data_IF_918535802021
#
_entry.id   IF_918535802021
#
_cell.length_a   1.000
_cell.length_b   1.000
_cell.length_c   1.000
_cell.angle_alpha   90.00
_cell.angle_beta   90.00
_cell.angle_gamma   90.00
#
_symmetry.space_group_name_H-M   'P 1'
#
loop_
_entity.id
_entity.type
_entity.pdbx_description
1 polymer ?
#
# COMPACT_ATOMS: atom_id res chain seq x y z
N UNK A 1 -7.84 -38.80 -0.19
CA UNK A 1 -8.67 -39.26 -1.62
C UNK A 1 -7.86 -39.91 -3.02
N UNK A 2 -8.07 -41.00 -3.77
CA UNK A 2 -7.08 -42.11 -3.98
C UNK A 2 -7.66 -41.56 -5.94
N UNK A 3 -7.41 -40.46 -6.68
CA UNK A 3 -8.08 -40.28 -7.77
C UNK A 3 -7.73 -41.20 -9.06
N UNK A 4 -8.67 -41.47 -9.97
CA UNK A 4 -9.06 -42.77 -10.81
C UNK A 4 -9.47 -44.56 -10.31
N UNK A 5 -9.48 -44.26 -9.00
CA UNK A 5 -9.51 -45.51 -7.96
C UNK A 5 -11.72 -45.72 -8.21
N UNK A 6 -12.51 -46.89 -8.89
CA UNK A 6 -13.33 -46.92 -9.11
C UNK A 6 -14.22 -46.55 -7.30
N UNK A 7 -15.04 -45.76 -7.45
CA UNK A 7 -16.07 -45.57 -6.60
C UNK A 7 -15.18 -44.08 -5.41
N UNK A 8 -13.83 -43.44 -5.81
CA UNK A 8 -13.34 -42.59 -5.46
C UNK A 8 -14.21 -40.92 -5.66
N UNK A 9 -14.61 -40.19 -4.88
CA UNK A 9 -15.29 -39.34 -5.67
C UNK A 9 -14.27 -38.37 -6.44
N UNK A 10 -14.35 -37.09 -7.43
CA UNK A 10 -14.01 -36.16 -7.63
C UNK A 10 -13.68 -35.27 -6.55
N UNK A 11 -12.84 -34.16 -6.53
CA UNK A 11 -12.78 -33.39 -5.21
C UNK A 11 -13.86 -32.25 -5.38
N UNK A 12 -14.59 -32.36 -6.32
CA UNK A 12 -15.56 -31.27 -6.58
C UNK A 12 -17.05 -32.05 -5.90
N UNK A 13 -17.23 -33.44 -5.71
CA UNK A 13 -18.04 -33.97 -6.11
C UNK A 13 -18.18 -34.41 -4.62
N UNK A 14 -16.81 -34.11 -3.91
CA UNK A 14 -16.58 -34.36 -2.40
C UNK A 14 -17.01 -33.50 -1.58
N UNK A 15 -16.53 -32.10 -2.07
CA UNK A 15 -17.23 -30.78 -1.17
C UNK A 15 -18.55 -30.90 -1.60
N UNK A 16 -19.66 -31.14 -2.74
CA UNK A 16 -20.69 -31.05 -2.38
C UNK A 16 -21.47 -31.47 -1.65
N UNK A 17 -21.11 -33.20 -1.58
CA UNK A 17 -21.70 -34.02 -0.55
C UNK A 17 -21.84 -33.60 0.89
N UNK A 18 -19.70 -33.32 1.31
CA UNK A 18 -19.29 -33.55 2.44
C UNK A 18 -19.41 -31.91 3.16
N UNK A 19 -19.62 -30.94 2.38
CA UNK A 19 -19.98 -29.63 3.11
C UNK A 19 -21.59 -29.22 3.43
N UNK A 20 -21.80 -28.40 4.90
CA UNK A 20 -22.65 -28.38 5.16
C UNK A 20 -23.48 -26.90 4.12
N UNK A 21 -24.61 -26.86 4.31
CA UNK A 21 -25.31 -25.94 3.48
C UNK A 21 -24.69 -24.18 4.14
N UNK A 22 -24.97 -23.68 2.91
CA UNK A 22 -24.10 -22.27 2.65
C UNK A 22 -22.76 -22.18 2.69
N UNK A 23 -22.23 -23.83 3.00
CA UNK A 23 -20.54 -23.31 3.08
C UNK A 23 -20.10 -22.50 1.83
N UNK A 24 -18.54 -21.89 2.34
CA UNK A 24 -17.81 -20.91 2.03
C UNK A 24 -16.51 -21.62 1.42
N UNK A 25 -16.14 -21.99 0.55
CA UNK A 25 -14.68 -22.57 -0.42
C UNK A 25 -14.04 -21.90 -0.64
N UNK A 26 -12.83 -21.61 0.28
CA UNK A 26 -11.57 -20.38 0.15
C UNK A 26 -10.97 -21.28 -1.23
N UNK A 27 -10.70 -19.81 -2.40
CA UNK A 27 -8.88 -20.76 -3.18
C UNK A 27 -8.52 -19.49 -3.62
N UNK A 28 -6.77 -19.89 -3.18
CA UNK A 28 -5.62 -19.09 -4.23
C UNK A 28 -6.12 -18.63 -5.63
N UNK A 29 -6.10 -17.61 -6.10
CA UNK A 29 -6.59 -17.05 -7.51
C UNK A 29 -5.13 -17.62 -8.34
N UNK A 30 -4.04 -17.59 -7.28
CA UNK A 30 -2.92 -17.61 -8.77
C UNK A 30 -2.25 -18.85 -8.29
N UNK A 31 -3.03 -20.16 -8.25
CA UNK A 31 -3.01 -21.41 -8.03
C UNK A 31 -3.38 -22.16 -9.09
N UNK A 32 -4.34 -21.76 -8.92
CA UNK A 32 -5.83 -22.21 -9.94
C UNK A 32 -5.69 -22.04 -11.21
N UNK A 33 -6.28 -23.29 -12.20
CA UNK A 33 -6.86 -23.04 -13.30
C UNK A 33 -8.06 -21.86 -13.35
N UNK A 34 -8.45 -21.32 -14.45
CA UNK A 34 -9.93 -20.90 -14.88
C UNK A 34 -11.00 -21.76 -15.26
N UNK A 35 -10.28 -22.90 -15.71
CA UNK A 35 -11.21 -24.21 -16.17
C UNK A 35 -11.93 -24.95 -15.10
N UNK A 36 -10.58 -24.44 -13.81
CA UNK A 36 -10.47 -25.24 -12.56
C UNK A 36 -12.11 -25.07 -11.71
N UNK A 37 -11.39 -23.67 -11.42
CA UNK A 37 -12.09 -22.58 -10.84
C UNK A 37 -13.80 -22.65 -11.27
N UNK A 38 -14.19 -22.29 -12.61
CA UNK A 38 -15.48 -22.54 -13.25
C UNK A 38 -16.14 -23.19 -13.72
N UNK A 39 -15.38 -25.14 -13.04
CA UNK A 39 -15.96 -26.23 -12.82
C UNK A 39 -16.27 -26.80 -11.59
N UNK A 40 -15.19 -26.01 -10.32
CA UNK A 40 -15.83 -25.74 -8.94
C UNK A 40 -16.78 -25.23 -8.77
N UNK A 41 -17.05 -23.92 -9.02
CA UNK A 41 -18.33 -23.18 -8.91
C UNK A 41 -19.49 -23.85 -9.62
N UNK A 42 -19.86 -24.07 -10.45
CA UNK A 42 -20.39 -24.79 -11.44
C UNK A 42 -21.22 -26.55 -10.37
N UNK A 43 -19.99 -27.16 -10.21
CA UNK A 43 -20.55 -28.49 -9.56
C UNK A 43 -20.84 -27.68 -7.81
N UNK A 44 -20.60 -26.91 -7.54
CA UNK A 44 -21.01 -26.59 -6.42
C UNK A 44 -22.56 -26.34 -5.99
N UNK A 45 -22.71 -25.24 -7.75
CA UNK A 45 -24.26 -24.86 -7.90
C UNK A 45 -25.10 -25.65 -8.20
N UNK A 46 -24.68 -26.55 -8.96
CA UNK A 46 -25.44 -28.03 -9.04
C UNK A 46 -26.25 -28.60 -8.03
N UNK A 47 -24.96 -28.75 -6.80
CA UNK A 47 -25.40 -29.42 -5.52
C UNK A 47 -26.68 -29.00 -5.01
N UNK A 48 -27.34 -27.71 -5.11
CA UNK A 48 -28.53 -27.16 -4.64
C UNK A 48 -28.22 -27.13 -3.04
N UNK A 49 -27.04 -26.84 -2.04
CA UNK A 49 -27.20 -26.50 -1.19
C UNK A 49 -26.08 -25.21 -0.63
N UNK A 50 -26.53 -24.36 -1.64
CA UNK A 50 -26.02 -22.74 -1.79
C UNK A 50 -24.92 -22.52 -0.79
N UNK A 51 -23.60 -23.59 -1.47
CA UNK A 51 -22.08 -23.25 -1.35
C UNK A 51 -21.96 -22.96 -2.57
N UNK A 52 -20.70 -21.86 -1.75
CA UNK A 52 -19.94 -20.69 -3.08
C UNK A 52 -18.57 -20.92 -2.90
N UNK A 53 -17.84 -20.98 -3.93
CA UNK A 53 -16.58 -20.48 -4.23
C UNK A 53 -15.83 -18.87 -4.09
N UNK A 54 -15.00 -18.67 -3.18
CA UNK A 54 -14.60 -17.02 -2.55
C UNK A 54 -13.12 -17.67 -3.19
N UNK A 55 -12.88 -16.77 -4.12
CA UNK A 55 -11.01 -16.23 -4.79
C UNK A 55 -10.50 -15.40 -3.22
N UNK A 56 -9.71 -15.59 -2.81
CA UNK A 56 -9.09 -15.29 -1.36
C UNK A 56 -7.89 -14.07 -2.25
N UNK A 57 -8.85 -12.99 -2.66
CA UNK A 57 -7.75 -11.58 -3.70
C UNK A 57 -7.42 -11.14 -2.68
N UNK A 58 -7.93 -10.43 -1.11
CA UNK A 58 -7.29 -9.66 -0.39
C UNK A 58 -6.44 -10.48 1.02
N UNK A 59 -6.40 -12.24 1.16
CA UNK A 59 -6.17 -12.16 1.75
C UNK A 59 -4.59 -12.97 1.50
N UNK A 60 -4.44 -13.09 0.42
CA UNK A 60 -3.46 -13.81 -0.32
C UNK A 60 -3.19 -15.58 0.28
N UNK A 61 -2.09 -16.05 -0.23
CA UNK A 61 -2.08 -17.47 0.24
C UNK A 61 -2.23 -18.02 2.05
N UNK A 62 -3.22 -18.45 2.21
CA UNK A 62 -3.23 -18.91 3.47
C UNK A 62 -1.85 -19.69 4.40
N UNK A 63 -1.55 -20.39 3.70
CA UNK A 63 -0.45 -21.25 3.89
C UNK A 63 0.97 -20.31 3.90
N UNK A 64 0.99 -19.15 3.56
CA UNK A 64 1.98 -18.64 3.32
C UNK A 64 2.31 -17.75 4.63
N UNK A 65 0.93 -17.35 5.31
CA UNK A 65 0.66 -16.35 6.59
C UNK A 65 0.97 -17.43 7.76
N UNK A 66 1.07 -18.88 7.50
CA UNK A 66 1.20 -19.70 9.01
C UNK A 66 2.83 -20.32 8.35
N UNK A 67 3.48 -20.32 7.42
CA UNK A 67 4.57 -20.85 7.37
C UNK A 67 5.43 -19.46 7.77
N UNK A 68 5.46 -18.35 7.92
CA UNK A 68 5.80 -17.67 8.61
C UNK A 68 7.45 -17.19 7.69
N UNK A 69 8.16 -16.86 9.05
CA UNK A 69 9.67 -16.76 8.96
C UNK A 69 10.19 -17.90 7.93
N UNK A 70 9.71 -18.90 8.31
CA UNK A 70 10.36 -20.06 7.75
C UNK A 70 10.25 -20.69 6.14
N UNK A 71 9.38 -19.46 5.85
CA UNK A 71 8.88 -19.49 3.82
C UNK A 71 10.61 -19.29 3.34
N UNK A 72 11.17 -20.13 2.53
CA UNK A 72 11.92 -19.61 1.69
C UNK A 72 12.34 -18.21 0.51
N UNK A 73 12.97 -17.22 1.16
CA UNK A 73 13.08 -16.35 -0.31
C UNK A 73 12.54 -16.84 -1.50
N UNK A 74 11.82 -16.04 -2.56
CA UNK A 74 11.02 -16.06 -3.92
C UNK A 74 12.96 -16.21 -4.75
N UNK A 75 13.16 -17.17 -5.57
CA UNK A 75 13.75 -17.66 -5.95
C UNK A 75 14.26 -16.45 -6.91
N UNK A 76 15.54 -16.11 -6.78
CA UNK A 76 15.94 -14.91 -8.29
C UNK A 76 17.38 -15.02 -8.79
N UNK A 77 17.56 -15.93 -9.73
CA UNK A 77 17.97 -16.74 -10.50
C UNK A 77 18.94 -15.28 -11.46
N UNK A 78 20.00 -14.81 -11.85
CA UNK A 78 19.47 -14.10 -12.89
C UNK A 78 19.84 -14.97 -14.26
N UNK A 79 18.79 -13.82 -15.74
CA UNK A 79 18.17 -14.47 -16.56
C UNK A 79 19.95 -14.48 -17.68
N UNK A 80 19.65 -15.04 -18.60
CA UNK A 80 20.93 -15.22 -19.48
C UNK A 80 20.23 -15.32 -20.99
N UNK A 81 20.85 -14.80 -21.99
CA UNK A 81 20.65 -15.01 -23.30
C UNK A 81 20.67 -16.67 -23.69
N UNK A 82 19.69 -16.66 -24.23
CA UNK A 82 19.94 -18.65 -25.63
C UNK A 82 20.11 -17.44 -26.70
N UNK A 83 21.63 -18.00 -27.23
CA UNK A 83 22.49 -17.99 -28.19
C UNK A 83 21.57 -18.07 -29.48
N UNK A 84 21.29 -17.71 -30.31
CA UNK A 84 20.60 -17.62 -31.54
C UNK A 84 21.20 -19.11 -32.46
N UNK A 85 22.19 -19.70 -32.07
CA UNK A 85 22.82 -20.81 -32.64
C UNK A 85 22.06 -21.91 -32.45
N UNK A 86 21.51 -22.20 -31.29
CA UNK A 86 20.65 -23.58 -30.59
C UNK A 86 18.96 -22.50 -30.38
N UNK A 87 18.78 -21.45 -30.05
CA UNK A 87 17.71 -21.25 -30.65
C UNK A 87 16.77 -21.01 -31.95
N UNK A 88 17.91 -20.87 -33.15
CA UNK A 88 17.32 -21.11 -34.46
C UNK A 88 16.54 -20.07 -34.91
N UNK A 89 15.64 -19.00 -33.85
CA UNK A 89 15.08 -17.80 -34.45
C UNK A 89 14.84 -16.82 -34.09
N UNK A 90 15.25 -15.54 -34.14
CA UNK A 90 15.48 -14.71 -33.99
C UNK A 90 13.85 -14.07 -32.59
N UNK A 91 13.93 -13.32 -31.55
CA UNK A 91 12.70 -12.84 -30.75
C UNK A 91 11.85 -12.01 -31.70
N UNK A 92 12.11 -11.65 -32.62
CA UNK A 92 11.38 -10.27 -33.33
C UNK A 92 10.57 -11.45 -34.71
N UNK A 93 11.15 -12.16 -35.05
CA UNK A 93 10.48 -12.99 -35.81
C UNK A 93 9.53 -13.58 -35.39
N UNK A 94 9.78 -14.64 -33.98
CA UNK A 94 8.76 -15.44 -33.31
C UNK A 94 7.87 -14.39 -32.61
N UNK A 95 7.45 -12.50 -32.39
CA UNK A 95 7.08 -12.15 -32.13
C UNK A 95 6.01 -11.35 -33.31
N UNK A 96 6.63 -11.65 -34.89
CA UNK A 96 5.92 -11.29 -35.75
C UNK A 96 4.56 -12.65 -36.29
N UNK A 97 5.19 -13.92 -36.00
CA UNK A 97 4.60 -14.68 -36.94
C UNK A 97 3.54 -15.18 -35.71
N UNK A 98 4.19 -14.71 -34.04
CA UNK A 98 2.63 -14.76 -32.75
C UNK A 98 1.75 -13.86 -33.15
N UNK A 99 2.28 -12.34 -33.71
CA UNK A 99 0.74 -11.29 -34.27
C UNK A 99 0.18 -11.93 -35.45
N UNK A 100 0.26 -12.04 -36.33
CA UNK A 100 -0.50 -12.89 -37.52
C UNK A 100 -0.92 -14.09 -36.90
N UNK A 101 -0.76 -14.92 -36.14
CA UNK A 101 -1.86 -15.77 -35.74
C UNK A 101 -3.18 -14.97 -34.37
N UNK A 102 -2.45 -14.07 -33.76
CA UNK A 102 -3.66 -13.72 -32.89
C UNK A 102 -4.12 -12.75 -33.79
N UNK A 103 -3.72 -11.85 -35.01
CA UNK A 103 -4.70 -11.13 -35.75
C UNK A 103 -5.93 -12.07 -36.25
N UNK A 104 -5.03 -13.56 -36.89
CA UNK A 104 -6.28 -14.62 -37.77
C UNK A 104 -7.16 -15.21 -36.75
N UNK A 105 -6.75 -15.35 -35.13
CA UNK A 105 -7.67 -15.06 -33.95
C UNK A 105 -8.53 -14.48 -34.06
N UNK A 106 -8.42 -13.19 -34.44
CA UNK A 106 -9.46 -11.80 -33.42
C UNK A 106 -8.61 -11.62 -32.35
N UNK A 107 -7.60 -11.68 -31.54
CA UNK A 107 -7.14 -11.41 -30.48
C UNK A 107 -6.60 -10.41 -30.26
N UNK A 108 -6.96 -9.27 -29.33
CA UNK A 108 -6.27 -8.15 -29.28
C UNK A 108 -4.65 -8.19 -28.25
N UNK A 109 -4.93 -8.87 -27.46
CA UNK A 109 -3.70 -9.51 -26.99
C UNK A 109 -3.35 -11.41 -26.38
N UNK A 110 -2.22 -11.22 -25.88
CA UNK A 110 -1.44 -13.06 -25.89
C UNK A 110 -0.19 -12.52 -24.53
N UNK A 111 -1.57 -13.11 -23.22
CA UNK A 111 -0.29 -13.23 -22.24
C UNK A 111 0.30 -14.39 -21.95
N UNK A 112 1.55 -14.91 -22.36
CA UNK A 112 2.11 -15.95 -21.98
C UNK A 112 2.40 -16.10 -20.44
N UNK A 113 2.10 -16.92 -20.00
CA UNK A 113 2.40 -17.66 -18.13
C UNK A 113 2.77 -18.72 -17.95
N UNK A 114 2.63 -19.73 -18.97
CA UNK A 114 3.98 -21.04 -18.93
C UNK A 114 5.20 -20.34 -19.01
N UNK A 115 6.55 -20.85 -17.70
CA UNK A 115 8.01 -20.26 -17.90
C UNK A 115 8.82 -20.48 -19.29
N UNK A 116 8.12 -21.62 -19.39
CA UNK A 116 9.04 -22.18 -20.88
C UNK A 116 8.40 -21.57 -22.50
N UNK A 117 7.26 -20.94 -22.25
CA UNK A 117 7.08 -20.02 -23.15
C UNK A 117 7.25 -18.81 -23.47
N UNK A 118 7.21 -18.40 -22.00
CA UNK A 118 7.76 -16.58 -21.72
C UNK A 118 9.97 -17.04 -22.16
N UNK A 119 10.17 -18.06 -21.79
CA UNK A 119 11.88 -18.26 -21.92
C UNK A 119 11.99 -18.72 -23.72
N UNK A 120 11.00 -18.75 -23.70
CA UNK A 120 11.00 -19.31 -25.68
C UNK A 120 10.77 -18.12 -26.54
N UNK A 121 10.04 -17.38 -26.39
CA UNK A 121 9.48 -16.17 -26.67
C UNK A 121 10.30 -15.51 -26.93
N UNK A 122 11.02 -14.98 -25.62
CA UNK A 122 12.33 -14.12 -25.60
C UNK A 122 13.77 -14.59 -25.55
N UNK A 123 14.08 -15.43 -25.90
CA UNK A 123 15.41 -15.96 -26.20
C UNK A 123 16.03 -15.79 -24.86
N UNK A 124 15.33 -16.15 -23.63
CA UNK A 124 16.28 -16.44 -22.38
C UNK A 124 16.19 -17.23 -21.57
N UNK A 125 16.86 -17.61 -20.63
CA UNK A 125 17.07 -18.90 -19.79
C UNK A 125 17.20 -18.36 -17.96
N UNK A 126 16.71 -18.71 -17.47
CA UNK A 126 16.34 -18.52 -15.93
C UNK A 126 17.40 -19.36 -14.98
N UNK A 127 17.05 -20.07 -13.79
CA UNK A 127 17.31 -20.71 -12.53
C UNK A 127 16.31 -20.62 -11.53
N UNK A 128 15.28 -20.35 -11.75
CA UNK A 128 14.30 -19.92 -10.21
C UNK A 128 13.61 -21.38 -10.27
N UNK A 129 13.69 -22.27 -11.12
CA UNK A 129 12.83 -24.06 -10.89
C UNK A 129 13.99 -24.73 -11.04
N UNK A 130 13.42 -25.64 -10.01
CA UNK A 130 14.72 -26.57 -10.24
C UNK A 130 14.72 -27.78 -11.54
N UNK A 131 16.03 -27.93 -11.93
CA UNK A 131 15.62 -28.97 -13.16
C UNK A 131 15.24 -27.92 -14.36
N UNK A 132 14.63 -26.87 -14.45
CA UNK A 132 13.99 -26.01 -15.78
C UNK A 132 14.71 -25.15 -15.41
N UNK A 133 15.39 -24.53 -16.54
CA UNK A 133 15.98 -23.31 -17.21
C UNK A 133 15.10 -22.33 -17.54
N UNK A 134 14.19 -21.73 -16.35
CA UNK A 134 13.00 -21.15 -16.70
C UNK A 134 12.81 -19.51 -15.74
N UNK A 135 12.59 -18.73 -15.67
CA UNK A 135 12.07 -17.78 -14.31
C UNK A 135 11.23 -17.15 -14.36
N UNK A 136 10.63 -16.66 -13.36
CA UNK A 136 9.12 -16.68 -12.75
C UNK A 136 9.06 -15.35 -13.63
N UNK A 137 8.18 -15.34 -14.52
CA UNK A 137 7.87 -14.16 -14.76
C UNK A 137 6.35 -14.26 -16.17
N UNK A 138 6.25 -13.13 -16.73
CA UNK A 138 5.14 -13.31 -17.79
C UNK A 138 5.79 -12.54 -18.80
N UNK A 139 4.56 -12.66 -20.09
CA UNK A 139 5.05 -12.15 -21.29
C UNK A 139 3.92 -11.47 -21.84
N UNK A 140 3.55 -10.10 -22.27
CA UNK A 140 2.16 -9.72 -22.94
C UNK A 140 2.12 -9.26 -24.11
N UNK A 141 2.25 -9.99 -25.00
CA UNK A 141 2.24 -9.63 -26.16
C UNK A 141 0.60 -9.16 -27.48
N UNK A 142 1.45 -7.69 -27.78
CA UNK A 142 -0.03 -6.72 -28.29
C UNK A 142 0.36 -6.69 -29.70
N UNK A 143 -0.52 -6.45 -30.32
CA UNK A 143 -0.01 -6.02 -31.82
C UNK A 143 0.93 -5.11 -32.36
N UNK A 144 1.15 -4.41 -31.34
CA UNK A 144 2.25 -3.32 -31.40
C UNK A 144 3.45 -3.30 -30.59
N UNK A 145 3.22 -3.98 -29.39
CA UNK A 145 4.10 -4.50 -28.33
C UNK A 145 4.36 -5.39 -28.22
N UNK A 146 5.42 -5.74 -27.13
CA UNK A 146 5.60 -6.78 -26.43
C UNK A 146 6.49 -6.61 -24.59
N UNK A 147 5.81 -6.95 -23.58
CA UNK A 147 6.39 -6.26 -22.56
C UNK A 147 6.56 -7.89 -21.60
N UNK A 148 8.00 -7.86 -21.26
CA UNK A 148 8.27 -8.98 -20.18
C UNK A 148 8.44 -8.54 -18.65
N UNK A 149 7.29 -9.22 -17.70
CA UNK A 149 7.14 -8.91 -16.52
C UNK A 149 7.86 -9.73 -15.77
N UNK A 150 8.86 -9.11 -15.22
CA UNK A 150 9.95 -10.19 -14.34
C UNK A 150 10.94 -9.20 -13.69
N UNK A 151 11.01 -10.33 -12.29
CA UNK A 151 12.30 -9.26 -11.05
C UNK A 151 13.55 -8.83 -11.86
N UNK A 152 13.81 -7.53 -12.16
CA UNK A 152 14.30 -6.44 -12.66
C UNK A 152 15.72 -6.84 -11.94
N UNK A 153 16.47 -7.58 -10.96
CA UNK A 153 18.06 -8.36 -10.64
C UNK A 153 18.15 -8.88 -10.99
N UNK A 154 16.85 -9.76 -12.08
CA UNK A 154 17.38 -10.84 -13.16
C UNK A 154 17.92 -10.09 -13.86
N UNK A 155 17.75 -9.27 -14.62
CA UNK A 155 17.82 -8.58 -16.11
C UNK A 155 19.45 -8.31 -15.96
N UNK A 156 20.56 -8.64 -15.93
CA UNK A 156 21.62 -8.03 -16.43
C UNK A 156 21.70 -7.36 -17.80
N UNK A 157 23.09 -6.13 -18.18
CA UNK A 157 23.02 -5.59 -19.25
C UNK A 157 23.14 -6.26 -20.51
N UNK A 158 23.30 -7.46 -20.71
CA UNK A 158 23.45 -8.32 -22.02
C UNK A 158 21.87 -9.11 -22.21
N UNK A 159 21.07 -9.18 -21.31
CA UNK A 159 19.83 -9.54 -21.48
C UNK A 159 18.95 -8.47 -21.44
N UNK A 160 18.58 -7.03 -20.84
CA UNK A 160 18.08 -5.94 -21.29
C UNK A 160 18.92 -5.69 -22.52
N UNK A 161 19.96 -5.63 -23.35
CA UNK A 161 20.43 -5.20 -24.78
C UNK A 161 19.78 -5.87 -25.92
N UNK A 162 19.36 -7.29 -25.22
CA UNK A 162 19.43 -8.40 -26.11
C UNK A 162 17.55 -8.08 -26.43
N UNK A 163 16.70 -8.14 -25.01
CA UNK A 163 15.31 -7.90 -25.25
C UNK A 163 14.88 -6.12 -26.15
N UNK A 164 15.85 -5.09 -25.70
CA UNK A 164 15.67 -4.07 -26.07
C UNK A 164 15.92 -4.48 -27.89
N UNK A 165 16.79 -4.94 -28.20
CA UNK A 165 17.03 -4.99 -29.71
C UNK A 165 15.98 -6.00 -30.18
N UNK A 166 15.31 -6.82 -29.52
CA UNK A 166 14.02 -7.31 -30.12
C UNK A 166 12.83 -6.67 -30.05
N UNK A 167 12.65 -5.30 -29.51
CA UNK A 167 11.45 -4.41 -28.98
C UNK A 167 10.83 -5.14 -28.18
N UNK A 168 11.10 -6.00 -27.22
CA UNK A 168 10.18 -6.07 -25.83
C UNK A 168 11.25 -5.03 -24.89
N UNK A 169 9.88 -5.09 -24.52
CA UNK A 169 9.64 -3.75 -23.20
C UNK A 169 10.44 -4.82 -22.33
N UNK A 170 10.98 -4.21 -20.66
CA UNK A 170 11.07 -5.27 -19.86
C UNK A 170 10.22 -4.19 -18.71
N UNK A 171 9.05 -5.01 -18.61
CA UNK A 171 8.30 -4.13 -17.18
C UNK A 171 9.46 -5.13 -15.97
N UNK A 172 10.39 -4.92 -15.43
CA UNK A 172 10.75 -4.54 -14.13
C UNK A 172 9.84 -3.77 -13.34
N UNK A 173 8.87 -4.50 -12.41
CA UNK A 173 7.56 -4.03 -12.19
C UNK A 173 8.28 -2.56 -11.40
N UNK A 174 7.06 -1.75 -11.94
CA UNK A 174 8.33 -0.42 -11.53
C UNK A 174 8.77 0.06 -10.24
N UNK A 175 10.22 0.23 -10.47
CA UNK A 175 10.70 0.28 -8.71
C UNK A 175 11.14 1.92 -9.10
N UNK A 176 10.85 2.46 -8.24
CA UNK A 176 11.55 4.03 -7.75
C UNK A 176 12.17 3.27 -6.67
N UNK A 177 13.00 4.43 -6.72
CA UNK A 177 14.03 4.71 -5.75
C UNK A 177 13.13 5.28 -4.60
N UNK A 178 14.09 5.83 -2.92
CA UNK A 178 13.68 6.47 -2.41
C UNK A 178 13.39 7.84 -3.11
N UNK A 179 14.83 8.07 -3.11
CA UNK A 179 14.82 9.62 -4.01
C UNK A 179 14.78 9.79 -4.99
N UNK A 180 14.19 9.20 -5.98
CA UNK A 180 12.88 9.25 -6.80
C UNK A 180 11.60 9.49 -6.36
N UNK A 181 11.45 8.56 -4.98
CA UNK A 181 10.00 9.05 -4.63
C UNK A 181 9.85 10.76 -4.17
N UNK A 182 10.89 11.35 -3.30
CA UNK A 182 11.15 13.05 -3.07
C UNK A 182 10.82 13.44 -3.91
N UNK A 183 12.62 13.33 -5.11
CA UNK A 183 12.07 13.99 -6.16
C UNK A 183 10.54 14.40 -6.91
N UNK A 184 10.30 13.25 -7.26
CA UNK A 184 8.36 13.39 -7.79
C UNK A 184 7.78 13.94 -6.76
N UNK A 185 7.19 13.70 -5.61
CA UNK A 185 6.43 14.52 -4.71
C UNK A 185 6.75 16.04 -4.32
N UNK A 186 8.30 16.82 -4.49
CA UNK A 186 8.59 17.79 -4.35
C UNK A 186 8.13 18.36 -5.86
N UNK A 187 8.63 17.53 -6.84
CA UNK A 187 8.20 18.30 -8.33
C UNK A 187 6.63 18.59 -8.44
N UNK A 188 5.67 17.36 -7.68
CA UNK A 188 4.18 18.26 -7.68
C UNK A 188 3.78 19.00 -6.48
N UNK A 189 4.93 19.07 -5.43
CA UNK A 189 4.59 20.81 -4.46
C UNK A 189 4.59 21.72 -5.38
N UNK A 190 5.92 21.51 -6.03
CA UNK A 190 6.52 23.10 -7.49
C UNK A 190 5.97 23.30 -8.00
N UNK A 191 4.82 22.46 -8.66
CA UNK A 191 4.10 22.69 -9.30
C UNK A 191 2.55 23.87 -8.88
N UNK A 192 2.29 23.16 -7.63
CA UNK A 192 1.21 24.25 -7.06
C UNK A 192 1.29 25.75 -6.86
N UNK A 193 0.46 26.39 -6.94
CA UNK A 193 0.80 28.15 -6.37
C UNK A 193 0.98 28.59 -5.20
N UNK A 194 2.24 29.30 -5.65
CA UNK A 194 2.89 29.74 -4.18
C UNK A 194 3.57 28.95 -3.23
N UNK A 195 3.89 27.84 -4.41
CA UNK A 195 5.14 27.12 -3.83
C UNK A 195 6.52 27.65 -3.27
N UNK A 196 6.89 27.89 -2.03
CA UNK A 196 8.69 28.46 -2.24
C UNK A 196 9.56 27.54 -1.79
N UNK A 197 9.96 26.62 -0.90
CA UNK A 197 10.72 25.23 -1.24
C UNK A 197 9.91 24.72 0.12
N UNK A 198 10.52 23.20 0.06
CA UNK A 198 10.32 21.81 0.98
C UNK A 198 10.16 22.37 2.52
N UNK A 199 9.25 22.43 3.14
CA UNK A 199 9.09 22.89 4.91
C UNK A 199 10.47 22.08 5.62
N UNK A 200 10.97 20.98 5.29
CA UNK A 200 11.71 19.88 5.91
C UNK A 200 12.19 19.09 4.61
N UNK A 201 12.98 18.13 4.70
CA UNK A 201 13.62 17.69 3.52
C UNK A 201 12.55 16.11 3.99
N UNK A 202 11.86 15.24 2.70
CA UNK A 202 11.41 14.53 2.56
C UNK A 202 11.97 13.46 3.37
N UNK A 203 11.15 12.44 4.30
CA UNK A 203 11.78 11.27 4.60
C UNK A 203 11.03 10.02 3.52
N UNK A 204 11.54 9.38 2.71
CA UNK A 204 10.85 8.36 2.28
C UNK A 204 11.51 7.08 2.76
N UNK A 205 10.87 6.42 3.42
CA UNK A 205 11.52 5.40 4.45
C UNK A 205 10.73 4.05 3.99
N UNK A 206 11.34 3.04 2.57
CA UNK A 206 11.22 1.73 2.24
C UNK A 206 11.16 0.99 3.22
N UNK A 207 10.67 -0.14 4.07
CA UNK A 207 10.49 -1.18 4.56
C UNK A 207 11.58 -0.93 5.85
N UNK A 208 12.53 -1.52 6.24
CA UNK A 208 13.71 -1.07 7.47
C UNK A 208 14.05 0.40 7.53
N UNK A 209 13.75 1.07 6.03
CA UNK A 209 14.22 2.48 6.27
C UNK A 209 13.19 3.10 7.04
N UNK A 210 12.29 3.14 7.17
CA UNK A 210 11.16 3.31 7.80
C UNK A 210 11.10 3.53 9.16
N UNK A 211 11.74 2.26 9.45
CA UNK A 211 11.93 2.50 11.21
C UNK A 211 12.79 3.33 11.32
N UNK A 212 13.60 4.12 11.07
CA UNK A 212 14.16 5.18 11.26
C UNK A 212 13.55 6.68 11.26
N UNK A 213 13.05 6.95 12.65
CA UNK A 213 12.52 8.32 12.52
C UNK A 213 12.69 9.45 11.72
N UNK A 214 14.10 10.02 11.50
CA UNK A 214 14.99 10.81 10.41
C UNK A 214 15.49 10.82 9.84
N UNK A 215 14.72 9.67 8.70
CA UNK A 215 15.63 8.83 7.62
C UNK A 215 15.81 10.40 6.69
N UNK A 216 16.81 9.85 5.80
CA UNK A 216 17.19 10.65 4.45
C UNK A 216 17.85 9.42 3.75
N UNK A 217 16.82 10.01 2.07
CA UNK A 217 17.23 8.77 1.47
C UNK A 217 18.52 9.37 0.99
N UNK A 218 19.94 8.65 0.48
CA UNK A 218 20.95 9.39 -0.25
C UNK A 218 21.30 8.23 -1.51
N UNK A 219 21.48 9.04 -2.72
CA UNK A 219 22.42 8.27 -3.74
C UNK A 219 22.98 7.30 -3.34
N UNK A 220 22.94 6.46 -4.22
CA UNK A 220 23.51 5.14 -3.90
C UNK A 220 23.61 4.03 -2.50
N UNK A 221 22.99 4.91 -1.55
CA UNK A 221 22.52 3.76 -0.30
C UNK A 221 20.66 4.25 -0.16
N UNK A 222 20.06 4.67 -1.03
CA UNK A 222 18.55 4.62 -0.84
C UNK A 222 18.31 2.91 -0.93
N UNK A 223 16.66 3.00 -0.73
CA UNK A 223 16.50 1.51 -1.15
C UNK A 223 15.23 1.88 -2.38
N UNK A 224 14.67 0.64 -3.66
CA UNK A 224 13.80 0.88 -3.88
C UNK A 224 12.75 0.31 -3.51
N UNK A 225 11.60 1.09 -4.07
CA UNK A 225 10.25 1.05 -3.65
C UNK A 225 9.94 0.05 -4.70
N UNK A 226 8.84 -1.11 -4.59
CA UNK A 226 8.59 -2.26 -5.55
C UNK A 226 7.26 -2.36 -5.50
N UNK A 227 6.91 -3.82 -5.73
CA UNK A 227 5.48 -4.02 -6.06
C UNK A 227 4.62 -4.52 -4.30
N UNK A 228 5.67 -4.62 -3.78
CA UNK A 228 5.31 -5.21 -2.10
C UNK A 228 6.57 -4.17 -1.25
N UNK A 229 6.29 -3.31 -1.22
CA UNK A 229 6.92 -2.21 -0.13
C UNK A 229 6.08 -1.70 0.56
N UNK A 230 6.60 -1.58 1.50
CA UNK A 230 5.86 -0.30 2.72
C UNK A 230 6.94 0.39 3.00
N UNK A 231 6.09 1.90 2.43
CA UNK A 231 6.40 3.25 2.58
C UNK A 231 6.26 3.77 3.17
N UNK A 232 6.77 4.58 3.71
CA UNK A 232 6.79 5.76 5.47
C UNK A 232 7.03 6.64 4.57
N UNK A 233 6.07 7.72 4.06
CA UNK A 233 6.55 9.07 3.32
C UNK A 233 5.92 10.36 4.17
N UNK A 234 7.10 11.11 4.48
CA UNK A 234 6.95 12.26 5.57
C UNK A 234 7.44 13.51 4.82
N UNK A 235 6.62 14.52 4.63
CA UNK A 235 6.91 15.47 3.44
C UNK A 235 5.97 16.65 3.69
N UNK A 236 6.74 18.10 3.78
CA UNK A 236 5.88 19.26 3.91
C UNK A 236 6.46 20.13 2.53
N UNK A 237 5.82 21.47 2.45
CA UNK A 237 5.99 22.77 1.64
C UNK A 237 5.89 23.54 2.59
N UNK A 238 6.66 24.72 2.20
CA UNK A 238 6.71 25.93 2.63
C UNK A 238 5.86 26.68 1.60
N UNK A 239 4.45 27.52 1.81
CA UNK A 239 3.78 28.05 0.72
C UNK A 239 3.73 29.84 0.98
N UNK A 240 3.74 30.79 0.39
CA UNK A 240 3.50 31.87 0.45
C UNK A 240 2.13 32.15 1.71
N UNK A 241 1.09 31.10 1.68
CA UNK A 241 0.09 31.55 2.06
C UNK A 241 0.45 30.68 3.28
N UNK A 242 1.05 29.52 3.90
CA UNK A 242 1.30 28.97 5.30
C UNK A 242 2.22 27.16 4.54
N UNK A 243 2.47 26.99 6.21
CA UNK A 243 3.61 25.42 5.63
C UNK A 243 2.52 24.48 6.19
N UNK A 244 3.09 23.27 5.66
CA UNK A 244 2.24 21.92 5.62
C UNK A 244 3.35 20.99 6.39
N UNK A 245 3.04 20.05 7.07
CA UNK A 245 3.48 18.63 7.67
C UNK A 245 2.73 18.12 7.10
N UNK A 246 2.94 16.94 6.93
CA UNK A 246 2.54 15.55 6.17
C UNK A 246 2.99 14.23 6.35
N UNK A 247 2.65 13.50 7.07
CA UNK A 247 2.88 11.94 7.31
C UNK A 247 1.99 10.83 6.30
N UNK A 248 1.96 10.03 5.40
CA UNK A 248 1.60 9.02 5.10
C UNK A 248 2.29 7.87 5.33
N UNK A 249 1.59 6.33 5.48
CA UNK A 249 2.03 4.96 5.34
C UNK A 249 1.42 4.85 4.49
N UNK A 250 2.01 3.68 3.36
CA UNK A 250 1.35 3.07 2.66
C UNK A 250 2.21 1.82 1.73
N UNK A 251 1.62 0.56 1.97
CA UNK A 251 1.60 -0.60 0.74
C UNK A 251 1.78 -0.42 -0.07
N UNK A 252 2.46 -0.64 -1.34
CA UNK A 252 2.54 -0.61 -2.50
C UNK A 252 2.05 -2.55 -3.13
N UNK A 253 2.23 -3.26 -2.31
CA UNK A 253 1.35 -4.50 -2.68
C UNK A 253 0.77 -5.16 -1.63
N UNK A 254 0.86 -6.62 -0.93
CA UNK A 254 -0.03 -6.94 0.18
C UNK A 254 0.45 -6.31 1.62
N UNK A 255 0.17 -5.58 2.65
CA UNK A 255 0.54 -5.74 4.20
C UNK A 255 0.38 -6.87 4.97
N UNK A 256 1.28 -7.28 5.75
CA UNK A 256 1.24 -8.73 6.65
C UNK A 256 0.20 -7.92 7.70
N UNK A 257 0.02 -9.00 8.44
CA UNK A 257 -0.72 -9.14 9.99
C UNK A 257 -0.02 -8.01 10.86
N UNK A 258 1.01 -8.08 11.26
CA UNK A 258 1.52 -7.21 11.69
C UNK A 258 2.29 -5.90 11.38
N UNK A 259 2.26 -5.51 10.18
CA UNK A 259 2.12 -4.38 9.69
C UNK A 259 0.70 -3.59 9.73
N UNK A 260 -0.29 -4.42 9.47
CA UNK A 260 -1.33 -3.99 9.59
C UNK A 260 -2.21 -3.91 11.03
N UNK A 261 -1.30 -4.54 11.88
CA UNK A 261 -2.08 -4.10 13.36
C UNK A 261 -1.20 -2.89 13.82
N UNK A 262 0.18 -2.65 13.83
CA UNK A 262 0.93 -2.11 14.19
C UNK A 262 -0.08 -0.62 13.62
N UNK A 263 -0.40 -0.31 12.15
CA UNK A 263 -0.71 0.70 11.47
C UNK A 263 -2.23 1.18 12.11
N UNK A 264 -3.02 0.20 12.70
CA UNK A 264 -4.08 0.49 12.98
C UNK A 264 -4.40 0.88 14.63
N UNK A 265 -3.27 0.42 15.43
CA UNK A 265 -2.80 1.06 16.83
C UNK A 265 -2.40 2.86 16.84
N UNK A 266 -1.83 2.71 15.39
CA UNK A 266 -1.44 4.06 15.30
C UNK A 266 -2.60 4.98 14.95
N UNK A 267 -3.14 4.27 13.78
CA UNK A 267 -4.86 4.75 13.35
C UNK A 267 -5.60 5.15 14.71
N UNK A 268 -5.45 4.16 15.38
CA UNK A 268 -6.69 4.62 16.87
C UNK A 268 -6.07 5.33 17.83
N UNK A 269 -4.95 6.00 17.49
CA UNK A 269 -3.93 6.68 18.49
C UNK A 269 -4.18 8.27 17.86
N UNK A 270 -4.42 8.60 16.15
CA UNK A 270 -4.74 9.68 15.60
C UNK A 270 -5.88 9.99 15.88
N UNK A 271 -6.58 9.33 15.55
CA UNK A 271 -8.39 9.07 15.95
C UNK A 271 -8.86 9.53 17.28
N UNK A 272 -8.00 8.91 18.23
CA UNK A 272 -8.42 9.78 20.20
C UNK A 272 -7.82 10.59 19.70
N UNK A 273 -6.95 11.37 19.65
CA UNK A 273 -6.21 12.60 19.34
C UNK A 273 -6.97 13.35 18.65
N UNK A 274 -7.40 13.38 17.42
CA UNK A 274 -8.43 14.58 16.66
C UNK A 274 -9.72 14.21 17.32
N UNK A 275 -10.67 13.47 17.81
CA UNK A 275 -12.06 13.69 18.19
C UNK A 275 -11.94 14.09 19.71
N UNK A 276 -10.83 14.60 20.61
CA UNK A 276 -10.80 15.07 21.54
C UNK A 276 -11.04 16.00 22.27
N UNK A 277 -12.14 16.17 23.31
CA UNK A 277 -12.87 17.83 23.68
C UNK A 277 -11.83 17.79 24.70
N UNK A 278 -11.44 19.08 25.16
CA UNK A 278 -10.80 19.25 26.39
C UNK A 278 -11.20 20.43 27.10
N UNK A 279 -11.09 20.98 28.17
CA UNK A 279 -11.33 22.34 28.37
C UNK A 279 -10.09 23.20 28.35
N UNK A 280 -10.75 24.86 28.00
CA UNK A 280 -9.13 25.73 28.00
C UNK A 280 -8.44 25.45 28.98
N UNK A 281 -7.02 25.55 28.89
CA UNK A 281 -5.64 25.73 29.78
C UNK A 281 -5.32 24.70 29.82
N UNK A 282 -5.47 23.34 29.15
CA UNK A 282 -5.43 22.08 29.29
C UNK A 282 -3.64 21.86 28.17
N UNK A 283 -2.59 21.44 28.74
CA UNK A 283 -1.33 21.63 28.10
C UNK A 283 -1.65 20.49 27.52
N UNK A 284 -1.00 20.14 26.38
CA UNK A 284 -0.43 19.43 24.96
C UNK A 284 0.25 18.12 25.98
N UNK A 285 0.86 18.06 26.93
CA UNK A 285 0.95 17.18 27.51
C UNK A 285 0.39 16.25 28.10
N UNK A 286 -1.14 16.51 28.66
CA UNK A 286 -2.02 15.55 28.80
C UNK A 286 -2.91 15.00 27.85
N UNK A 287 -2.56 15.01 26.66
CA UNK A 287 -3.35 15.13 25.75
C UNK A 287 -2.62 13.88 24.69
N UNK A 288 -1.21 13.86 25.10
CA UNK A 288 -0.04 12.89 24.29
C UNK A 288 -0.70 11.49 24.48
N UNK A 289 -1.13 10.94 25.89
CA UNK A 289 -1.62 9.71 26.26
C UNK A 289 -2.58 9.16 25.23
N UNK A 290 -3.88 9.79 24.35
CA UNK A 290 -4.05 9.85 23.82
C UNK A 290 -3.72 9.01 22.49
N UNK A 291 -3.23 9.76 22.22
CA UNK A 291 -2.00 8.67 20.92
C UNK A 291 -1.82 7.98 21.11
N UNK A 292 -1.26 7.34 22.28
CA UNK A 292 -0.10 6.50 22.85
C UNK A 292 -0.94 5.34 23.24
N UNK A 293 -2.15 5.42 23.97
CA UNK A 293 -3.21 4.09 24.69
C UNK A 293 -3.35 2.89 24.27
N UNK A 294 -3.31 3.30 22.78
CA UNK A 294 -3.46 1.75 21.72
C UNK A 294 -2.86 1.35 21.54
N UNK A 295 -1.33 1.65 21.44
CA UNK A 295 0.03 1.07 21.12
C UNK A 295 0.52 0.32 22.53
N UNK A 296 0.30 1.27 23.24
CA UNK A 296 0.74 0.67 25.11
C UNK A 296 -0.25 -0.77 25.26
N UNK A 297 -1.21 -0.64 25.07
CA UNK A 297 -2.36 -2.30 24.83
C UNK A 297 -1.73 -3.47 24.51
N UNK A 298 -1.05 -3.46 23.48
CA UNK A 298 -0.24 -3.91 22.97
C UNK A 298 1.60 -4.22 23.30
N UNK A 299 2.12 -3.11 23.95
CA UNK A 299 3.07 -3.35 24.79
C UNK A 299 4.29 -2.27 23.81
N UNK A 300 3.44 -1.67 22.79
CA UNK A 300 4.34 -0.64 21.82
C UNK A 300 4.23 0.50 22.14
N UNK A 301 5.42 1.14 21.49
CA UNK A 301 5.05 2.75 21.68
C UNK A 301 6.45 3.59 20.78
N UNK A 302 5.90 5.25 21.07
CA UNK A 302 7.20 5.47 19.88
C UNK A 302 8.42 6.74 20.43
N UNK A 303 9.16 6.55 20.13
CA UNK A 303 10.55 7.56 21.17
C UNK A 303 10.48 9.10 20.79
N UNK A 304 8.99 9.86 19.83
CA UNK A 304 8.83 11.11 19.80
C UNK A 304 7.77 12.13 20.28
N UNK A 305 7.52 13.32 20.46
CA UNK A 305 6.48 13.79 20.84
C UNK A 305 5.16 13.10 19.67
N UNK A 306 3.87 13.35 20.22
CA UNK A 306 2.63 13.23 19.67
C UNK A 306 1.85 14.36 18.28
N UNK A 307 2.79 15.25 18.74
CA UNK A 307 2.85 16.59 17.77
C UNK A 307 4.12 17.87 18.15
N UNK A 308 3.93 18.42 17.18
CA UNK A 308 5.02 19.70 17.20
C UNK A 308 3.04 21.46 16.95
N UNK A 309 3.81 22.53 17.20
CA UNK A 309 3.33 23.28 16.51
C UNK A 309 3.52 23.84 15.14
N UNK A 310 3.11 24.57 14.17
CA UNK A 310 3.55 24.98 13.20
C UNK A 310 3.02 25.68 12.64
N UNK A 311 4.26 27.35 11.92
CA UNK A 311 4.28 28.53 12.15
C UNK A 311 3.69 28.47 10.59
N UNK A 312 3.09 29.48 10.53
CA UNK A 312 1.85 30.13 8.97
C UNK A 312 3.22 30.84 8.31
N UNK A 313 3.46 30.03 7.31
CA UNK A 313 5.14 29.99 6.42
C UNK A 313 6.36 30.80 7.04
N UNK A 314 6.31 29.43 8.66
CA UNK A 314 7.57 29.75 9.02
C UNK A 314 8.27 28.45 9.56
N UNK A 315 8.41 28.24 10.46
CA UNK A 315 9.05 26.98 11.00
C UNK A 315 8.16 25.85 11.04
N UNK A 316 8.16 24.59 10.70
CA UNK A 316 7.79 23.72 10.52
C UNK A 316 7.22 23.48 11.95
N UNK A 317 8.31 23.28 13.02
CA UNK A 317 8.44 23.26 13.95
C UNK A 317 8.56 23.92 14.83
N UNK A 318 7.08 24.85 15.11
CA UNK A 318 7.37 26.25 16.49
C UNK A 318 6.34 25.64 17.77
N UNK A 319 7.42 26.35 18.40
CA UNK A 319 6.89 26.67 19.93
C UNK A 319 6.08 27.55 20.24
N UNK A 320 5.21 27.91 21.40
CA UNK A 320 5.99 26.91 22.41
C UNK A 320 4.74 25.66 22.63
N UNK A 321 4.01 25.73 21.86
CA UNK A 321 3.17 24.83 21.88
C UNK A 321 3.78 23.14 21.44
N UNK A 322 3.09 22.31 22.64
CA UNK A 322 3.51 20.64 21.83
C UNK A 322 2.66 19.74 22.84
N UNK A 323 2.28 18.92 21.99
CA UNK A 323 1.83 17.43 22.32
C UNK A 323 2.49 16.53 22.09
N UNK A 324 3.18 16.02 23.63
CA UNK A 324 4.41 15.39 23.83
C UNK A 324 4.21 14.85 25.70
N UNK A 325 4.82 13.96 25.20
CA UNK A 325 5.51 12.89 26.92
C UNK A 325 6.23 13.60 27.62
N UNK A 326 6.75 14.91 26.76
CA UNK A 326 7.93 15.75 27.95
C UNK A 326 6.97 17.02 28.61
N UNK A 327 6.70 16.44 29.83
CA UNK A 327 5.45 17.14 31.07
C UNK A 327 6.31 18.70 31.04
N UNK A 328 7.39 18.85 31.18
CA UNK A 328 8.15 20.19 31.40
C UNK A 328 7.65 21.36 30.23
N UNK A 329 7.14 20.99 29.14
CA UNK A 329 5.83 21.59 28.34
C UNK A 329 4.41 22.48 28.61
N UNK A 330 4.41 23.09 29.88
CA UNK A 330 3.06 23.43 29.78
C UNK A 330 2.39 24.36 29.66
N UNK A 331 2.25 24.65 28.00
CA UNK A 331 2.19 25.69 27.68
C UNK A 331 0.41 24.71 26.83
N UNK A 332 -0.81 26.06 27.47
CA UNK A 332 -2.09 25.34 26.88
C UNK A 332 -2.12 25.56 25.67
N UNK A 333 -3.06 24.57 24.88
CA UNK A 333 -3.26 24.85 23.40
C UNK A 333 -4.56 25.29 23.53
N UNK A 334 -4.25 26.46 23.04
CA UNK A 334 -5.18 27.67 22.52
C UNK A 334 -6.18 27.81 21.32
N UNK A 335 -7.45 28.24 20.82
CA UNK A 335 -7.62 28.80 19.67
C UNK A 335 -7.06 29.01 18.59
N UNK A 336 -7.24 28.87 17.42
CA UNK A 336 -6.72 29.40 16.54
C UNK A 336 -4.70 28.34 16.30
N UNK A 337 -4.36 27.77 17.65
CA UNK A 337 -3.07 27.34 17.21
C UNK A 337 -3.34 25.92 16.34
N UNK A 338 -2.20 25.85 15.43
CA UNK A 338 -1.80 24.74 14.38
C UNK A 338 -1.08 23.62 14.95
N UNK A 339 -1.04 22.53 14.91
CA UNK A 339 -0.48 21.33 15.13
C UNK A 339 -0.56 20.17 14.04
N UNK A 340 0.53 19.45 14.76
CA UNK A 340 0.23 18.06 13.80
C UNK A 340 -0.26 17.28 14.88
N UNK A 341 -0.64 16.39 14.16
CA UNK A 341 -1.26 14.69 15.38
C UNK A 341 -0.30 13.60 14.25
N UNK A 342 0.30 13.28 15.07
CA UNK A 342 1.08 12.53 14.32
C UNK A 342 1.87 11.00 15.23
N UNK A 343 1.17 10.37 15.33
CA UNK A 343 1.49 9.15 16.30
C UNK A 343 2.33 8.24 15.70
N UNK A 344 2.94 7.37 16.06
CA UNK A 344 3.75 6.58 14.91
C UNK A 344 3.95 5.26 15.52
N UNK A 345 4.74 4.10 14.93
CA UNK A 345 5.39 2.97 15.72
C UNK A 345 6.78 2.90 14.63
N UNK A 346 7.87 1.83 14.92
CA UNK A 346 8.87 1.81 14.60
C UNK A 346 9.67 0.41 15.03
N UNK A 347 9.55 -0.85 14.23
CA UNK A 347 10.43 -1.67 13.91
C UNK A 347 11.65 -2.10 13.69
N UNK A 348 12.70 -1.71 14.25
CA UNK A 348 13.93 -1.64 14.01
C UNK A 348 14.19 -3.02 12.87
N UNK A 349 14.91 -2.13 11.82
CA UNK A 349 15.60 -3.37 10.73
C UNK A 349 14.46 -3.81 10.20
N UNK A 350 13.16 -3.05 9.80
CA UNK A 350 11.64 -3.84 9.57
C UNK A 350 11.01 -2.85 8.83
N UNK A 351 10.35 -2.10 9.49
CA UNK A 351 9.51 -1.06 8.76
C UNK A 351 9.16 0.25 10.29
N UNK A 352 8.57 1.18 9.39
CA UNK A 352 7.80 2.30 10.39
C UNK A 352 6.88 2.31 9.52
N UNK A 353 5.93 2.86 10.95
CA UNK A 353 4.25 3.50 10.45
C UNK A 353 4.40 5.07 11.18
N UNK A 354 3.54 5.89 10.61
CA UNK A 354 3.09 7.13 10.83
C UNK A 354 1.76 7.73 10.11
N UNK A 355 1.13 7.98 11.02
CA UNK A 355 -0.15 9.16 10.44
C UNK A 355 -0.14 10.36 10.91
N UNK A 356 -0.07 11.15 9.71
CA UNK A 356 -0.17 12.45 10.38
C UNK A 356 -1.06 13.61 9.70
N UNK A 357 -1.67 14.42 10.61
CA UNK A 357 -2.71 15.64 10.02
C UNK A 357 -2.11 16.94 10.74
N UNK A 358 -1.93 18.10 9.83
CA UNK A 358 -1.95 19.35 10.69
C UNK A 358 -3.59 19.12 10.88
N UNK A 359 -3.88 19.80 12.17
CA UNK A 359 -5.02 20.10 12.93
C UNK A 359 -4.80 21.57 13.31
N UNK A 360 -6.36 22.72 13.13
CA UNK A 360 -6.43 23.62 14.21
C UNK A 360 -6.87 23.51 15.32
N UNK A 361 -6.52 24.04 16.52
CA UNK A 361 -7.72 24.06 17.83
C UNK A 361 -8.38 24.85 17.51
N UNK A 362 -10.07 24.39 18.08
CA UNK A 362 -10.95 25.45 17.50
C UNK A 362 -12.16 25.03 18.86
N UNK A 363 -12.66 26.40 18.94
CA UNK A 363 -13.80 26.13 19.83
C UNK A 363 -14.89 25.03 19.41
N UNK A 364 -15.62 23.99 20.55
CA UNK A 364 -16.39 23.05 20.90
C UNK A 364 -17.66 23.41 21.40
N UNK A 365 -18.70 23.33 21.05
CA UNK A 365 -19.84 23.37 21.60
C UNK A 365 -20.13 22.08 22.51
N UNK A 366 -20.23 22.25 23.51
CA UNK A 366 -20.50 20.80 24.27
C UNK A 366 -22.00 21.14 25.16
N UNK A 367 -22.67 20.11 25.48
CA UNK A 367 -23.71 20.42 25.96
C UNK A 367 -24.02 20.96 27.39
N UNK A 368 -22.79 20.88 28.32
CA UNK A 368 -22.57 21.73 29.58
C UNK A 368 -21.47 22.36 29.00
N UNK A 369 -21.51 23.96 30.01
CA UNK A 369 -19.84 24.31 30.42
C UNK A 369 -19.56 24.51 31.91
N UNK A 370 -18.68 23.85 32.42
CA UNK A 370 -18.27 23.21 33.60
C UNK A 370 -17.96 24.55 33.95
N UNK A 371 -17.66 25.56 35.24
CA UNK A 371 -17.33 26.56 35.85
C UNK A 371 -17.18 27.45 34.99
N UNK A 372 -18.45 27.95 34.09
CA UNK A 372 -18.42 28.63 32.38
C UNK A 372 -16.91 28.23 31.75
N UNK A 373 -16.48 27.59 31.67
CA UNK A 373 -14.80 26.97 30.79
C UNK A 373 -15.67 27.15 29.22
N UNK A 374 -14.39 27.37 28.54
CA UNK A 374 -14.71 26.96 26.99
C UNK A 374 -14.17 25.44 26.98
N UNK A 375 -14.81 24.69 25.74
CA UNK A 375 -14.02 23.45 25.74
C UNK A 375 -13.21 23.60 23.95
N UNK A 376 -12.39 22.79 23.66
CA UNK A 376 -11.53 22.55 22.30
C UNK A 376 -11.19 21.49 22.23
N UNK A 377 -11.40 22.20 21.00
CA UNK A 377 -11.13 20.34 19.92
C UNK A 377 -10.26 20.52 18.70
N UNK A 378 -10.20 19.61 17.91
CA UNK A 378 -9.67 19.65 16.70
C UNK A 378 -10.58 19.97 15.57
N UNK A 379 -10.43 21.05 14.68
CA UNK A 379 -10.32 20.96 12.74
C UNK A 379 -9.20 20.35 12.40
N UNK A 380 -9.59 19.94 11.06
CA UNK A 380 -8.62 19.26 10.14
C UNK A 380 -8.22 20.16 8.97
N UNK A 381 -6.82 20.03 8.89
CA UNK A 381 -6.29 21.02 7.77
C UNK A 381 -6.19 20.46 6.56
N UNK A 382 -5.38 18.76 6.89
CA UNK A 382 -4.47 18.32 6.18
C UNK A 382 -5.71 17.42 5.51
N UNK A 383 -6.07 17.15 4.12
CA UNK A 383 -7.04 16.64 3.37
C UNK A 383 -6.59 15.48 2.31
N UNK A 384 -5.84 14.49 2.95
CA UNK A 384 -5.12 12.77 2.12
C UNK A 384 -5.59 11.71 2.82
N UNK A 385 -5.87 11.03 1.73
CA UNK A 385 -6.88 9.93 2.17
C UNK A 385 -5.84 9.19 2.78
N UNK A 386 -6.42 7.88 4.00
CA UNK A 386 -5.55 7.00 4.91
C UNK A 386 -5.94 5.70 4.04
N UNK A 387 -4.59 4.91 3.53
CA UNK A 387 -4.67 3.72 2.99
C UNK A 387 -5.37 2.50 3.60
N UNK A 388 -6.48 2.43 2.99
CA UNK A 388 -7.59 1.10 3.83
C UNK A 388 -7.07 -0.38 3.80
N UNK A 389 -5.89 -0.78 3.34
CA UNK A 389 -5.92 -1.96 3.20
C UNK A 389 -4.83 -2.09 4.21
N UNK A 390 -4.23 -1.10 4.79
CA UNK A 390 -3.18 -1.38 6.06
C UNK A 390 -4.09 -1.00 6.90
N UNK A 391 -5.51 -1.00 7.37
CA UNK A 391 -6.28 -0.94 8.53
C UNK A 391 -6.71 -2.40 8.48
N UNK A 392 -6.87 -3.04 9.87
CA UNK A 392 -7.25 -4.15 10.86
C UNK A 392 -8.60 -3.57 11.10
N UNK A 393 -9.96 -3.78 10.62
CA UNK A 393 -10.92 -3.63 10.67
C UNK A 393 -11.73 -4.28 11.89
N UNK A 394 -11.14 -5.34 12.33
CA UNK A 394 -11.30 -6.11 13.50
C UNK A 394 -10.96 -5.33 14.86
N UNK A 395 -9.38 -4.38 14.77
CA UNK A 395 -9.71 -3.64 15.72
C UNK A 395 -9.89 -2.02 15.80
N UNK A 396 -11.07 -1.83 14.84
CA UNK A 396 -12.02 -0.56 15.14
C UNK A 396 -13.28 -0.58 15.98
N UNK A 397 -13.53 -0.04 16.65
CA UNK A 397 -14.60 0.33 17.28
C UNK A 397 -16.00 0.75 16.37
N UNK A 398 -17.22 0.94 15.90
CA UNK A 398 -17.98 1.33 15.30
C UNK A 398 -17.93 2.77 15.12
N UNK A 399 -17.55 3.41 16.38
CA UNK A 399 -17.22 4.92 16.34
C UNK A 399 -15.74 5.04 15.20
N UNK A 400 -14.61 4.28 15.31
CA UNK A 400 -13.93 4.88 14.60
C UNK A 400 -13.81 4.29 13.49
N UNK A 401 -14.55 3.20 13.43
CA UNK A 401 -15.11 3.19 11.47
C UNK A 401 -15.62 4.23 10.79
N UNK A 402 -16.97 5.00 11.24
CA UNK A 402 -17.48 5.95 11.15
C UNK A 402 -16.46 6.98 10.87
N UNK A 403 -15.41 7.06 12.02
CA UNK A 403 -14.25 8.88 11.96
C UNK A 403 -13.77 8.17 10.34
N UNK A 404 -13.03 7.21 9.86
CA UNK A 404 -12.58 7.00 8.84
C UNK A 404 -12.99 7.14 7.18
N UNK A 405 -14.19 6.88 7.56
CA UNK A 405 -15.28 6.98 6.40
C UNK A 405 -16.17 8.34 6.53
N UNK A 406 -15.90 9.07 7.19
CA UNK A 406 -16.02 10.75 7.15
C UNK A 406 -15.16 11.53 7.37
N UNK A 407 -13.58 10.90 7.57
CA UNK A 407 -12.71 11.38 6.86
C UNK A 407 -12.47 11.36 5.80
N UNK A 408 -12.73 10.39 5.32
CA UNK A 408 -12.61 9.70 3.67
C UNK A 408 -13.23 10.69 2.80
N UNK A 409 -14.94 10.61 3.44
CA UNK A 409 -15.65 11.33 2.90
C UNK A 409 -15.65 13.21 2.52
N UNK A 410 -14.61 14.04 3.74
CA UNK A 410 -14.53 15.62 4.00
C UNK A 410 -13.40 15.20 3.48
N UNK A 411 -12.18 14.55 2.74
CA UNK A 411 -11.49 14.55 1.78
C UNK A 411 -11.75 14.34 0.37
N UNK A 412 -12.63 13.73 0.21
CA UNK A 412 -13.61 13.77 -1.39
C UNK A 412 -14.26 14.99 -1.42
N UNK A 413 -14.61 15.74 -0.65
CA UNK A 413 -15.52 17.07 -0.81
C UNK A 413 -13.97 18.24 -1.11
N UNK A 414 -13.64 18.44 -0.33
CA UNK A 414 -12.35 19.01 -0.20
C UNK A 414 -11.76 19.08 -1.71
N UNK A 415 -11.01 17.62 -2.13
CA UNK A 415 -10.07 17.78 -2.86
C UNK A 415 -10.86 17.69 -4.41
N UNK A 416 -11.87 16.69 -4.66
CA UNK A 416 -12.26 16.12 -5.70
C UNK A 416 -12.38 17.52 -6.64
N UNK A 417 -13.35 18.47 -6.52
CA UNK A 417 -13.54 19.86 -7.15
C UNK A 417 -12.64 20.05 -7.73
N UNK A 418 -11.23 20.10 -7.03
CA UNK A 418 -10.07 20.66 -7.58
C UNK A 418 -9.30 19.31 -8.87
N UNK A 419 -9.64 18.16 -9.02
CA UNK A 419 -9.15 17.27 -9.79
C UNK A 419 -10.40 17.05 -11.22
N UNK A 420 -10.87 18.18 -11.38
CA UNK A 420 -12.05 17.67 -12.53
C UNK A 420 -11.50 17.25 -13.94
N UNK A 421 -10.75 18.39 -14.21
CA UNK A 421 -9.33 18.03 -15.15
C UNK A 421 -8.44 16.86 -15.76
N UNK A 422 -8.59 15.98 -13.93
CA UNK A 422 -7.47 14.83 -14.06
C UNK A 422 -8.13 13.35 -13.76
N UNK A 423 -9.34 13.20 -14.64
CA UNK A 423 -9.96 11.93 -14.65
C UNK A 423 -9.20 11.03 -14.05
N UNK A 424 -8.19 10.42 -14.44
CA UNK A 424 -7.60 9.03 -13.64
C UNK A 424 -7.29 9.36 -11.91
N UNK A 425 -6.53 10.30 -11.74
CA UNK A 425 -6.54 10.95 -10.30
C UNK A 425 -7.64 10.93 -9.54
N UNK A 426 -8.74 11.87 -10.10
CA UNK A 426 -10.19 11.94 -10.06
C UNK A 426 -11.02 10.36 -9.09
N UNK A 427 -10.83 9.26 -10.22
CA UNK A 427 -11.31 7.79 -10.37
C UNK A 427 -10.46 7.59 -9.30
N UNK A 428 -9.26 7.93 -9.10
CA UNK A 428 -8.16 6.74 -7.96
C UNK A 428 -8.74 7.78 -6.41
N UNK A 429 -8.65 8.78 -6.49
CA UNK A 429 -9.40 9.69 -5.10
C UNK A 429 -11.02 8.92 -4.53
N UNK A 430 -11.71 8.66 -5.84
CA UNK A 430 -13.10 8.08 -5.23
C UNK A 430 -12.23 7.13 -4.92
N UNK A 431 -11.76 6.10 -5.43
CA UNK A 431 -11.81 4.65 -4.20
C UNK A 431 -11.38 4.84 -3.82
N UNK A 432 -10.32 5.72 -2.98
CA UNK A 432 -9.66 5.71 -1.90
C UNK A 432 -10.41 6.55 -0.75
N UNK A 433 -11.44 6.81 -1.48
CA UNK A 433 -12.29 7.68 0.16
C UNK A 433 -13.83 7.19 0.16
N UNK A 434 -13.71 5.87 -0.80
CA UNK A 434 -15.09 5.06 -0.17
C UNK A 434 -15.16 4.83 1.18
N UNK A 435 -16.52 4.70 1.52
CA UNK A 435 -16.80 3.56 3.42
C UNK A 435 -15.17 2.52 3.39
N UNK A 436 -14.83 2.52 4.04
CA UNK A 436 -14.11 1.27 4.75
C UNK A 436 -14.17 0.09 3.89
N UNK A 437 -16.04 -0.37 3.94
CA UNK A 437 -16.29 -1.95 4.04
C UNK A 437 -16.18 -1.79 2.21
N UNK A 438 -16.05 -1.21 1.52
CA UNK A 438 -16.18 -0.89 0.51
C UNK A 438 -15.06 -0.86 -0.51
N UNK A 439 -13.92 -0.06 -0.13
CA UNK A 439 -12.75 -0.01 -0.43
C UNK A 439 -12.28 -1.72 -0.07
N UNK A 440 -12.69 -2.14 0.97
CA UNK A 440 -12.11 -3.77 1.32
C UNK A 440 -12.81 -5.10 0.31
N UNK A 441 -13.64 -4.85 -0.02
CA UNK A 441 -14.58 -5.18 -0.63
C UNK A 441 -14.18 -6.33 -2.22
#
# INVERSE_FOLDING_TARGET
MKAGTPGCPDLEDWLVSHLPEGARVGCDPWVHTVSGVRGLQRKLAEGGKGQSLVPLLQDGNLVSKVWGADQPPAPCAPLRVHDLRWAGEEVAAKLGRMREQMKAAGAGALLATALDEVAWLTNTRGGDVDHNPVALSYCLVTPESATLYVDGAKVGPEVAAHLAAAGVEVATGATVTEVEVDLKLTGFRAAQPGFVETSFSTIAGAGPNGAIIHYRAQPGSCRSVDGCTLLLLDSGGQYECGTTDITRTLHTGSPTEHQRRCNTRVLQGHIALDVAVWPEGTPGAALDAFARMHLWRDGLNYRHGTGHGVGAALNVHEGPQSISSRFHITTPLAANMVCSNEPGYYEDGSFGVRIENLVVVVEKDTPYRYAGQQYLGFQRLTMVPIQAKLIDTSLLSAEETAWVDGYHREVWEAVSPRMQDQPELLEWLRRNTRPLKEQLA
#
